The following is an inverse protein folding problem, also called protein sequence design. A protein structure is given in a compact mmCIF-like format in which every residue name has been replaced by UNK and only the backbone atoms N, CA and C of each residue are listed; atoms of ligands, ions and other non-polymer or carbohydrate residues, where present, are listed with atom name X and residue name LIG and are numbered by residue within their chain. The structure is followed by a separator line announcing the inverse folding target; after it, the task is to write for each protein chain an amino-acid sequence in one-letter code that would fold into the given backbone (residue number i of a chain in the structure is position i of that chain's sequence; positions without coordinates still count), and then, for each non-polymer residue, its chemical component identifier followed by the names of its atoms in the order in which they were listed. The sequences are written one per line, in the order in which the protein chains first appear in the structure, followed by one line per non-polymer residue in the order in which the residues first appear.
data_IF_309821396314
#
_entry.id   IF_309821396314
#
_cell.length_a   1.000
_cell.length_b   1.000
_cell.length_c   1.000
_cell.angle_alpha   90.00
_cell.angle_beta   90.00
_cell.angle_gamma   90.00
#
_symmetry.space_group_name_H-M   'P 1'
#
loop_
_entity.id
_entity.type
_entity.pdbx_description
1 polymer ?
#
# COMPACT_ATOMS: atom_id res chain seq x y z
N UNK A 1 -8.83 0.83 14.52
CA UNK A 1 -7.42 1.29 14.42
C UNK A 1 -6.68 1.37 13.16
N UNK A 2 -7.04 0.74 12.30
CA UNK A 2 -6.22 1.09 10.82
C UNK A 2 -6.61 2.17 10.16
N UNK A 3 -7.62 2.70 9.93
CA UNK A 3 -8.07 4.61 9.58
C UNK A 3 -7.38 5.46 10.32
N UNK A 4 -7.16 5.34 12.03
CA UNK A 4 -6.57 5.84 12.44
C UNK A 4 -5.12 6.36 12.42
N UNK A 5 -4.45 5.03 11.80
CA UNK A 5 -2.99 4.94 11.52
C UNK A 5 -2.38 5.53 10.19
N UNK A 6 -3.63 5.17 9.28
CA UNK A 6 -3.33 5.64 8.00
C UNK A 6 -3.71 7.06 8.08
N UNK A 7 -4.16 7.82 9.02
CA UNK A 7 -4.70 9.49 8.59
C UNK A 7 -3.72 9.87 9.27
N UNK A 8 -2.76 9.24 10.29
CA UNK A 8 -1.10 10.09 10.86
C UNK A 8 -0.17 9.51 9.91
N UNK A 9 -0.33 8.79 9.54
CA UNK A 9 0.76 8.59 8.41
C UNK A 9 0.69 9.65 7.16
N UNK A 10 -0.54 9.63 6.57
CA UNK A 10 -0.64 10.95 5.76
C UNK A 10 -0.38 12.64 6.36
N UNK A 11 -0.92 12.65 7.39
CA UNK A 11 -0.41 13.53 8.19
C UNK A 11 0.60 14.23 8.26
N UNK A 12 1.84 13.10 8.53
CA UNK A 12 3.25 12.98 8.90
C UNK A 12 4.24 13.41 7.33
N UNK A 13 3.77 12.98 6.77
CA UNK A 13 4.11 12.90 4.76
C UNK A 13 4.07 13.98 4.15
N UNK A 14 2.74 14.62 4.77
CA UNK A 14 2.44 16.51 4.30
C UNK A 14 2.84 16.91 4.99
N UNK A 15 2.78 17.13 5.89
CA UNK A 15 2.82 18.52 7.25
C UNK A 15 3.90 18.07 7.33
N UNK A 16 4.81 17.45 8.23
CA UNK A 16 6.43 16.95 8.20
C UNK A 16 7.07 16.86 7.12
N UNK A 17 7.16 15.89 6.32
CA UNK A 17 7.42 15.88 5.00
C UNK A 17 7.66 16.42 3.72
N UNK A 18 6.56 17.45 3.79
CA UNK A 18 6.09 18.46 2.84
C UNK A 18 6.14 17.43 1.26
N UNK A 19 5.38 16.40 1.17
CA UNK A 19 5.32 15.83 0.49
C UNK A 19 4.20 15.59 -0.02
N UNK A 20 3.48 16.13 -1.67
CA UNK A 20 2.34 16.04 -2.32
C UNK A 20 1.74 14.55 -2.52
N UNK A 21 2.15 13.68 -1.96
CA UNK A 21 1.66 12.14 -2.67
C UNK A 21 2.39 10.88 -1.03
N UNK A 22 1.02 10.44 -1.07
CA UNK A 22 1.14 8.50 -0.30
C UNK A 22 1.64 7.58 -1.41
N UNK A 23 2.05 6.73 -1.16
CA UNK A 23 2.58 5.23 -1.98
C UNK A 23 2.69 4.66 -1.58
N UNK A 24 2.09 3.11 -1.62
CA UNK A 24 2.16 2.13 -0.72
C UNK A 24 2.03 0.71 -1.82
N UNK A 25 2.59 -0.53 -1.35
CA UNK A 25 2.46 -1.76 -2.10
C UNK A 25 1.25 -2.13 -1.31
N UNK A 26 0.73 -2.97 -2.21
CA UNK A 26 -0.16 -4.17 -1.77
C UNK A 26 -0.25 -5.35 -2.43
N UNK A 27 -0.10 -6.80 -1.34
CA UNK A 27 -0.69 -7.68 -1.96
C UNK A 27 -1.94 -7.81 -3.34
N UNK A 28 -1.69 -7.94 -4.50
CA UNK A 28 -2.55 -7.51 -5.65
C UNK A 28 -3.92 -8.70 -5.43
N UNK A 29 -3.77 -9.82 -5.24
CA UNK A 29 -4.68 -10.95 -4.65
C UNK A 29 -5.62 -10.28 -3.31
N UNK A 30 -5.30 -9.52 -2.26
CA UNK A 30 -5.88 -9.07 -1.94
C UNK A 30 -7.55 -7.98 -1.88
N UNK A 31 -8.30 -8.61 -2.72
CA UNK A 31 -9.01 -7.44 -3.24
C UNK A 31 -9.87 -6.59 -2.19
N UNK A 32 -10.08 -7.49 -0.90
CA UNK A 32 -10.52 -6.71 0.18
C UNK A 32 -9.87 -5.55 0.26
N UNK A 33 -8.82 -5.61 0.64
CA UNK A 33 -7.77 -4.99 1.08
C UNK A 33 -7.99 -3.33 0.10
N UNK A 34 -7.44 -3.67 -1.04
CA UNK A 34 -7.64 -2.95 -1.79
C UNK A 34 -8.79 -1.87 -1.84
N UNK A 35 -9.84 -2.49 -1.66
CA UNK A 35 -10.92 -1.98 -1.24
C UNK A 35 -11.05 -0.90 -0.49
N UNK A 36 -10.72 -1.59 0.25
CA UNK A 36 -10.30 -0.69 1.64
C UNK A 36 -10.38 0.52 1.85
N UNK A 37 -8.38 0.32 1.19
CA UNK A 37 -7.58 1.34 0.96
C UNK A 37 -7.70 2.47 -0.40
N UNK A 38 -9.06 2.27 -1.79
CA UNK A 38 -9.70 2.70 -2.50
C UNK A 38 -10.93 3.99 -2.00
N UNK A 39 -11.52 3.40 -0.44
CA UNK A 39 -12.65 4.02 -0.24
C UNK A 39 -11.76 5.25 1.00
N UNK A 40 -10.30 5.14 1.35
CA UNK A 40 -9.55 6.05 1.88
C UNK A 40 -8.99 7.24 1.10
N UNK A 41 -9.56 6.52 -0.06
CA UNK A 41 -8.47 7.98 -1.66
C UNK A 41 -7.05 7.69 -2.44
N UNK A 42 -7.03 6.11 -1.76
CA UNK A 42 -5.53 5.55 -2.72
C UNK A 42 -6.21 5.48 -4.53
N UNK A 43 -5.70 5.32 -5.11
CA UNK A 43 -5.65 4.80 -6.24
C UNK A 43 -4.95 3.54 -6.82
N UNK A 44 -5.01 2.72 -7.73
CA UNK A 44 -4.60 1.56 -8.19
C UNK A 44 -3.84 2.68 -9.20
N UNK A 45 -2.50 2.32 -9.49
CA UNK A 45 -1.36 2.93 -10.49
C UNK A 45 -1.05 1.71 -11.43
N UNK A 46 -1.78 0.96 -10.91
CA UNK A 46 -1.23 -0.55 -12.53
C UNK A 46 0.00 -0.64 -12.32
N UNK A 47 1.06 -0.51 -11.80
CA UNK A 47 2.47 -0.84 -11.15
C UNK A 47 2.24 -2.08 -10.64
N UNK A 48 2.93 -3.03 -11.31
CA UNK A 48 3.10 -4.23 -10.43
C UNK A 48 4.68 -4.58 -9.95
N UNK A 49 4.93 -5.02 -8.61
CA UNK A 49 6.44 -5.12 -8.20
C UNK A 49 6.41 -6.69 -7.84
N UNK A 50 7.28 -7.65 -7.88
CA UNK A 50 7.61 -9.09 -7.68
C UNK A 50 7.37 -9.41 -5.83
N UNK A 51 7.03 -9.70 -5.59
CA UNK A 51 7.12 -10.54 -4.34
C UNK A 51 8.46 -11.14 -3.92
N UNK A 52 9.19 -10.83 -2.44
CA UNK A 52 10.19 -11.39 -2.32
C UNK A 52 10.10 -12.41 -2.24
N UNK A 53 10.07 -13.71 -3.33
CA UNK A 53 10.22 -14.75 -2.96
C UNK A 53 11.64 -15.28 -1.92
N UNK A 54 11.48 -16.33 -0.85
CA UNK A 54 12.96 -16.45 -0.32
C UNK A 54 13.60 -15.56 0.95
N UNK A 55 12.48 -14.58 0.51
CA UNK A 55 13.41 -13.56 2.11
C UNK A 55 12.22 -13.69 3.44
N UNK A 56 12.91 -14.76 4.37
CA UNK A 56 12.30 -14.66 5.76
C UNK A 56 11.56 -13.96 6.19
N UNK A 57 11.92 -12.57 6.30
CA UNK A 57 11.50 -11.30 6.70
C UNK A 57 9.90 -10.91 6.00
N UNK A 58 9.71 -11.79 4.97
CA UNK A 58 7.92 -12.19 4.74
C UNK A 58 7.67 -13.18 5.05
N UNK A 59 8.26 -13.70 5.96
CA UNK A 59 7.23 -14.93 5.70
C UNK A 59 7.42 -16.13 4.87
N UNK A 60 6.92 -17.45 5.35
CA UNK A 60 6.49 -18.29 4.22
C UNK A 60 5.49 -18.03 3.25
N UNK A 61 5.41 -17.48 2.25
CA UNK A 61 4.33 -17.82 1.26
C UNK A 61 3.85 -18.98 1.12
N UNK A 62 2.72 -18.94 1.28
CA UNK A 62 1.60 -20.77 0.47
C UNK A 62 1.15 -20.49 -0.94
N UNK A 63 1.43 -19.72 -1.18
CA UNK A 63 1.38 -19.12 -2.86
C UNK A 63 2.35 -18.81 -3.66
N UNK A 64 2.78 -19.17 -4.77
CA UNK A 64 4.11 -18.63 -5.97
C UNK A 64 3.77 -17.73 -6.76
N UNK A 65 2.16 -17.34 -6.90
CA UNK A 65 1.70 -16.45 -7.85
C UNK A 65 1.60 -14.52 -6.78
N UNK A 66 2.27 -14.78 -5.73
CA UNK A 66 2.59 -13.41 -5.92
C UNK A 66 3.08 -12.17 -5.73
N UNK A 67 2.02 -11.03 -5.78
CA UNK A 67 2.95 -9.78 -6.75
C UNK A 67 2.31 -8.31 -6.19
N UNK A 68 3.02 -7.88 -5.98
CA UNK A 68 2.68 -6.47 -5.31
C UNK A 68 1.63 -5.23 -6.15
N UNK A 69 0.79 -4.49 -5.59
CA UNK A 69 0.36 -3.49 -6.65
C UNK A 69 0.56 -2.02 -5.88
N UNK A 70 1.32 -1.59 -6.78
CA UNK A 70 1.39 0.23 -6.34
C UNK A 70 0.28 0.68 -6.13
N UNK A 71 -0.46 1.25 -4.86
CA UNK A 71 -1.62 2.28 -5.00
C UNK A 71 -1.00 3.75 -4.65
N UNK A 72 -1.51 4.81 -5.14
CA UNK A 72 -0.90 5.92 -4.42
C UNK A 72 -2.39 6.89 -4.03
N UNK A 73 -2.18 7.95 -3.24
CA UNK A 73 -3.00 8.75 -3.19
C UNK A 73 -2.18 10.47 -3.28
N UNK A 74 -2.98 11.30 -3.73
CA UNK A 74 -2.03 12.91 -3.48
C UNK A 74 -3.41 13.36 -1.97
N UNK A 75 -1.51 13.57 -1.62
CA UNK A 75 -2.40 14.17 0.02
C UNK A 75 -2.45 16.20 -0.74
N UNK A 76 -3.26 16.15 -0.56
CA UNK A 76 -3.53 17.53 -0.50
C UNK A 76 -3.80 18.41 1.16
#
# INVERSE_FOLDING_TARGET
IGRRVLTEAERIVRDDWQLDRMRMTVIDIRQELIDWYQRQGYRRTGIKKAFPYGDPRFGQPRRDDLRFEVLEKPLR
#
